data_IF_876865036828
#
_entry.id   IF_876865036828
#
_cell.length_a   1.000
_cell.length_b   1.000
_cell.length_c   1.000
_cell.angle_alpha   90.00
_cell.angle_beta   90.00
_cell.angle_gamma   90.00
#
_symmetry.space_group_name_H-M   'P 1'
#
loop_
_entity.id
_entity.type
_entity.pdbx_description
1 polymer ?
#
# COMPACT_ATOMS: atom_id res chain seq x y z
N UNK A 1 1.18 -1.36 -31.11
CA UNK A 1 0.59 0.06 -30.66
C UNK A 1 1.11 0.09 -28.75
N UNK A 2 -0.62 -0.07 -28.56
CA UNK A 2 -1.14 -0.60 -27.12
C UNK A 2 0.38 -1.53 -26.24
N UNK A 3 0.15 -3.07 -26.24
CA UNK A 3 1.51 -3.83 -26.20
C UNK A 3 2.77 -3.58 -26.03
N UNK A 4 3.10 -2.79 -26.78
CA UNK A 4 4.65 -2.45 -26.86
C UNK A 4 4.77 -1.23 -25.54
N UNK A 5 3.65 -0.35 -25.82
CA UNK A 5 3.81 0.97 -24.81
C UNK A 5 3.39 -0.28 -23.10
N UNK A 6 3.13 -0.64 -23.30
CA UNK A 6 2.69 -1.61 -22.08
C UNK A 6 3.93 -2.42 -21.16
N UNK A 7 4.65 -3.21 -22.25
CA UNK A 7 5.67 -3.55 -21.86
C UNK A 7 6.92 -2.66 -21.54
N UNK A 8 7.00 -1.41 -22.20
CA UNK A 8 8.17 -0.64 -22.25
C UNK A 8 7.49 0.30 -20.76
N UNK A 9 6.32 0.21 -20.27
CA UNK A 9 6.77 0.55 -18.96
C UNK A 9 6.76 -0.80 -17.75
N UNK A 10 6.72 -1.81 -17.99
CA UNK A 10 6.83 -2.82 -17.06
C UNK A 10 8.70 -3.02 -17.31
N UNK A 11 9.20 -2.72 -17.99
CA UNK A 11 10.31 -2.86 -18.50
C UNK A 11 11.03 -1.53 -17.69
N UNK A 12 10.52 -0.55 -17.46
CA UNK A 12 11.00 0.85 -16.56
C UNK A 12 10.87 0.73 -15.39
N UNK A 13 9.67 0.20 -15.01
CA UNK A 13 9.60 -0.28 -13.55
C UNK A 13 10.48 -1.67 -12.78
N UNK A 14 10.45 -2.44 -13.60
CA UNK A 14 11.56 -3.41 -13.10
C UNK A 14 12.76 -3.40 -13.40
N UNK A 15 13.53 -1.68 -13.56
CA UNK A 15 14.76 -1.46 -13.50
C UNK A 15 14.62 -0.44 -12.82
N UNK A 16 13.35 0.21 -12.06
CA UNK A 16 13.54 1.13 -11.37
C UNK A 16 13.26 2.80 -11.77
N UNK A 17 13.25 3.04 -13.39
CA UNK A 17 12.92 4.06 -13.51
C UNK A 17 11.29 4.74 -13.78
N UNK A 18 11.21 4.54 -12.15
CA UNK A 18 9.86 5.20 -12.03
C UNK A 18 8.91 5.91 -12.35
N UNK A 19 10.00 7.57 -12.67
CA UNK A 19 8.94 8.49 -13.54
C UNK A 19 9.06 8.08 -15.09
N UNK A 20 9.62 7.41 -15.84
CA UNK A 20 9.53 6.72 -16.91
C UNK A 20 8.38 5.71 -17.38
N UNK A 21 8.48 5.13 -15.99
CA UNK A 21 7.59 4.02 -16.07
C UNK A 21 6.02 4.66 -16.08
N UNK A 22 5.96 5.58 -15.22
CA UNK A 22 4.49 5.89 -15.10
C UNK A 22 4.13 7.15 -16.07
N UNK A 23 4.89 7.80 -16.87
CA UNK A 23 4.81 8.64 -18.42
C UNK A 23 4.21 7.92 -19.44
N UNK A 24 5.10 6.31 -19.26
CA UNK A 24 4.66 5.13 -20.31
C UNK A 24 2.79 4.89 -19.83
N UNK A 25 3.13 4.62 -19.04
CA UNK A 25 1.95 3.58 -18.25
C UNK A 25 0.82 4.52 -18.24
N UNK A 26 0.51 5.93 -18.14
CA UNK A 26 -0.07 7.10 -18.05
C UNK A 26 -0.76 7.49 -19.42
N UNK A 27 0.36 7.17 -20.41
CA UNK A 27 0.24 7.11 -21.72
C UNK A 27 -1.05 5.76 -22.03
N UNK A 28 -0.82 5.11 -21.55
CA UNK A 28 -2.09 4.01 -22.12
C UNK A 28 -3.67 4.38 -22.02
N UNK A 29 -3.97 5.44 -20.98
CA UNK A 29 -5.49 5.89 -20.75
C UNK A 29 -6.17 4.57 -20.48
N UNK A 30 -5.43 3.86 -20.00
CA UNK A 30 -6.22 2.94 -19.33
C UNK A 30 -6.57 2.60 -17.43
N UNK A 31 -7.26 2.28 -17.37
CA UNK A 31 -7.50 2.34 -15.38
C UNK A 31 -6.22 1.29 -14.85
N UNK A 32 -5.52 0.07 -15.37
CA UNK A 32 -4.34 -0.45 -14.95
C UNK A 32 -3.16 0.37 -15.72
N UNK A 33 -3.03 1.09 -16.42
CA UNK A 33 -1.79 1.83 -16.79
C UNK A 33 -2.04 3.41 -15.70
N UNK A 34 -2.74 3.72 -15.66
CA UNK A 34 -2.76 5.35 -14.73
C UNK A 34 -2.68 4.42 -13.18
N UNK A 35 -2.91 3.33 -12.65
CA UNK A 35 -2.32 2.40 -11.55
C UNK A 35 -1.20 2.23 -11.49
N UNK A 36 -0.61 2.06 -12.46
CA UNK A 36 0.75 1.36 -12.69
C UNK A 36 1.11 2.66 -12.47
N UNK A 37 1.43 4.08 -12.76
CA UNK A 37 1.50 4.97 -13.07
C UNK A 37 1.11 5.91 -11.33
N UNK A 38 0.58 5.74 -10.69
CA UNK A 38 0.09 6.10 -9.47
C UNK A 38 1.04 4.83 -8.90
N UNK A 39 1.79 3.99 -8.51
CA UNK A 39 1.73 3.08 -8.13
C UNK A 39 3.78 3.30 -8.15
N UNK A 40 3.59 3.82 -9.31
CA UNK A 40 5.63 4.30 -9.51
C UNK A 40 6.08 5.62 -9.42
N UNK A 41 4.84 6.50 -8.96
CA UNK A 41 4.82 7.98 -8.33
C UNK A 41 4.96 7.94 -6.81
N UNK A 42 4.21 6.73 -6.36
CA UNK A 42 4.23 6.88 -4.91
C UNK A 42 5.68 6.14 -4.49
N UNK A 43 6.21 5.37 -5.32
CA UNK A 43 7.39 4.02 -4.73
C UNK A 43 8.80 5.44 -4.93
N UNK A 44 8.49 6.47 -5.73
CA UNK A 44 9.45 7.43 -6.57
C UNK A 44 9.20 8.64 -5.53
N UNK A 45 8.51 8.92 -4.88
CA UNK A 45 8.35 9.98 -3.70
C UNK A 45 9.00 8.95 -2.28
N UNK A 46 8.43 7.60 -2.20
CA UNK A 46 8.68 6.89 -0.95
C UNK A 46 10.40 6.83 -0.97
N UNK A 47 11.32 6.71 -1.80
CA UNK A 47 12.29 6.10 -2.10
C UNK A 47 13.65 6.74 -2.18
N UNK A 48 12.97 7.53 -3.21
CA UNK A 48 14.03 8.24 -4.53
C UNK A 48 14.07 9.61 -4.02
N UNK A 49 12.83 10.35 -4.17
CA UNK A 49 12.75 11.61 -4.43
C UNK A 49 13.23 12.22 -2.74
N UNK A 50 13.73 13.72 -3.07
CA UNK A 50 14.01 14.37 -2.36
C UNK A 50 12.41 15.23 -1.09
N UNK A 51 12.93 15.51 -0.41
CA UNK A 51 11.83 16.19 0.50
C UNK A 51 10.51 16.40 -0.19
N UNK A 52 11.55 17.65 -0.52
CA UNK A 52 10.53 18.58 -1.23
C UNK A 52 9.33 18.88 -2.79
N UNK A 53 10.43 17.08 -3.27
CA UNK A 53 9.33 17.01 -4.11
C UNK A 53 8.43 16.08 -4.32
N UNK A 54 8.46 15.27 -2.60
CA UNK A 54 7.62 14.22 -2.34
C UNK A 54 5.84 14.85 -2.33
N UNK A 55 5.50 16.14 -2.03
CA UNK A 55 4.19 16.43 -2.21
C UNK A 55 3.35 16.88 -3.62
N UNK A 56 4.32 16.56 -4.36
CA UNK A 56 3.67 16.97 -5.83
C UNK A 56 3.58 15.16 -6.46
N UNK A 57 4.75 14.87 -6.34
CA UNK A 57 4.32 13.05 -6.89
C UNK A 57 3.07 12.33 -6.06
N UNK A 58 3.14 12.64 -4.18
CA UNK A 58 1.84 11.83 -3.91
C UNK A 58 0.62 12.15 -4.44
N UNK A 59 0.35 13.85 -4.06
CA UNK A 59 -0.37 14.38 -5.08
C UNK A 59 -0.97 13.85 -6.72
N UNK A 60 0.02 13.95 -7.38
CA UNK A 60 -0.73 13.02 -8.56
C UNK A 60 -0.44 11.53 -8.64
N UNK A 61 0.57 11.05 -7.87
CA UNK A 61 -0.21 9.78 -7.73
C UNK A 61 -1.57 9.59 -7.22
N UNK A 62 -2.07 10.10 -6.37
CA UNK A 62 -3.43 10.11 -5.58
C UNK A 62 -4.49 10.74 -6.73
N UNK A 63 -4.31 11.59 -7.85
CA UNK A 63 -4.88 11.98 -8.94
C UNK A 63 -5.35 10.65 -9.80
N UNK A 64 -3.96 9.92 -10.27
CA UNK A 64 -4.03 9.00 -11.45
C UNK A 64 -4.88 7.81 -10.47
N UNK A 65 -4.94 7.69 -9.74
CA UNK A 65 -5.34 6.43 -8.91
C UNK A 65 -7.02 6.83 -8.33
N UNK A 66 -7.55 7.89 -8.24
CA UNK A 66 -8.77 8.80 -8.39
C UNK A 66 -9.54 8.25 -9.80
N UNK A 67 -8.70 8.91 -10.73
CA UNK A 67 -8.61 8.73 -12.55
C UNK A 67 -9.14 7.32 -12.71
N UNK A 68 -8.19 6.24 -12.27
CA UNK A 68 -8.20 5.17 -12.39
C UNK A 68 -9.78 4.32 -12.04
N UNK A 69 -10.46 4.80 -10.68
CA UNK A 69 -11.23 4.36 -9.73
C UNK A 69 -12.38 5.03 -11.12
N UNK A 70 -12.56 6.12 -11.52
CA UNK A 70 -13.54 6.55 -11.89
C UNK A 70 -13.57 5.97 -13.95
N UNK A 71 -12.37 5.31 -14.04
CA UNK A 71 -12.38 5.31 -15.66
C UNK A 71 -12.37 3.23 -15.19
N UNK A 72 -12.90 2.70 -14.14
CA UNK A 72 -13.12 1.25 -14.10
C UNK A 72 -12.97 1.41 -12.43
N UNK A 73 -14.43 1.82 -12.09
CA UNK A 73 -15.01 1.32 -10.90
C UNK A 73 -14.75 -0.03 -10.06
N UNK A 74 -14.43 -1.08 -11.05
CA UNK A 74 -14.14 -2.52 -10.59
C UNK A 74 -13.15 -2.73 -10.16
N UNK A 75 -12.06 -1.77 -10.15
CA UNK A 75 -10.78 -2.23 -10.91
C UNK A 75 -9.85 -2.03 -8.77
N UNK A 76 -9.86 -2.93 -7.94
CA UNK A 76 -9.69 -3.38 -7.38
C UNK A 76 -8.24 -2.38 -6.88
N UNK A 77 -7.28 -2.70 -7.63
CA UNK A 77 -5.71 -1.92 -7.29
C UNK A 77 -6.21 -0.60 -7.56
N UNK A 78 -6.97 0.23 -8.15
CA UNK A 78 -7.25 1.44 -8.00
C UNK A 78 -7.46 1.86 -6.80
N UNK A 79 -8.27 1.25 -6.11
CA UNK A 79 -8.04 1.72 -4.63
C UNK A 79 -7.33 1.44 -3.64
N UNK A 80 -7.04 0.52 -4.19
CA UNK A 80 -5.26 0.49 -3.39
C UNK A 80 -4.22 1.47 -3.49
N UNK A 81 -3.99 1.86 -4.39
CA UNK A 81 -2.94 3.00 -5.13
C UNK A 81 -3.34 4.34 -4.34
N UNK A 82 -5.10 4.23 -4.87
CA UNK A 82 -5.68 5.94 -4.36
C UNK A 82 -5.50 5.71 -2.38
N UNK A 83 -5.51 4.59 -1.96
CA UNK A 83 -5.51 4.56 -0.37
C UNK A 83 -3.69 4.97 -0.13
N UNK A 84 -2.90 3.89 -0.14
CA UNK A 84 -1.37 3.99 -0.57
C UNK A 84 -0.96 5.76 -0.56
N UNK A 85 -1.57 6.28 -1.77
CA UNK A 85 -1.21 7.74 -1.92
C UNK A 85 -1.82 8.66 -0.28
N UNK A 86 -2.87 8.53 -0.19
CA UNK A 86 -3.39 9.36 0.66
C UNK A 86 -2.63 8.62 2.36
N UNK A 87 -1.81 7.59 2.51
CA UNK A 87 -1.08 7.15 3.60
C UNK A 87 0.43 8.07 3.46
N UNK A 88 0.47 7.91 2.15
CA UNK A 88 2.28 8.61 1.96
C UNK A 88 1.93 10.43 1.89
N UNK A 89 0.49 10.63 1.73
CA UNK A 89 -0.06 11.93 2.49
C UNK A 89 0.49 12.76 3.58
N UNK A 90 -0.23 11.42 4.21
CA UNK A 90 -0.51 11.82 5.80
C UNK A 90 0.68 11.67 6.71
N UNK A 91 1.78 11.27 6.03
CA UNK A 91 3.24 11.33 6.38
C UNK A 91 4.35 12.59 6.03
N UNK A 92 3.54 12.76 4.80
CA UNK A 92 3.79 14.32 4.77
C UNK A 92 3.54 15.25 5.26
N UNK A 93 2.14 15.77 5.64
CA UNK A 93 1.19 16.37 6.30
C UNK A 93 1.07 16.36 7.87
N UNK A 94 1.87 15.03 8.54
CA UNK A 94 1.68 14.68 9.42
C UNK A 94 0.58 14.66 10.48
N UNK A 95 0.40 13.81 11.64
CA UNK A 95 -0.71 12.98 11.90
C UNK A 95 -1.65 14.08 12.49
N UNK A 96 -1.67 15.28 12.79
CA UNK A 96 -2.66 16.11 13.44
C UNK A 96 -3.51 16.59 12.26
N UNK A 97 -2.78 17.12 10.89
CA UNK A 97 -3.30 17.79 9.56
C UNK A 97 -3.89 16.45 9.23
N UNK A 98 -3.40 15.10 8.95
CA UNK A 98 -4.25 13.65 8.32
C UNK A 98 -5.40 13.57 9.34
N UNK A 99 -5.12 13.58 10.62
CA UNK A 99 -6.27 13.87 11.20
C UNK A 99 -7.84 14.58 11.31
N UNK A 100 -7.22 15.60 10.85
CA UNK A 100 -8.27 17.27 10.83
C UNK A 100 -8.77 16.93 9.58
N UNK A 101 -7.79 16.21 8.54
CA UNK A 101 -8.70 16.08 7.18
C UNK A 101 -9.60 14.95 6.82
N UNK A 102 -9.57 14.10 7.88
CA UNK A 102 -10.29 12.65 7.94
C UNK A 102 -9.66 11.42 7.04
N UNK A 103 -7.93 11.86 6.95
CA UNK A 103 -8.03 10.97 5.92
C UNK A 103 -7.63 9.29 6.13
N UNK A 104 -7.34 8.79 7.59
CA UNK A 104 -7.65 7.91 7.81
C UNK A 104 -8.79 6.91 7.42
N UNK A 105 -9.74 8.13 7.54
CA UNK A 105 -11.58 7.15 7.28
C UNK A 105 -11.20 7.10 6.10
N UNK A 106 -10.89 8.12 5.45
CA UNK A 106 -10.65 7.84 3.64
C UNK A 106 -9.99 6.40 3.05
N UNK A 107 -8.83 6.17 4.08
CA UNK A 107 -8.00 5.04 3.57
C UNK A 107 -8.75 3.68 4.03
N UNK A 108 -9.41 3.75 4.95
CA UNK A 108 -10.18 2.31 5.68
C UNK A 108 -10.95 2.37 4.40
N UNK A 109 -11.93 3.51 3.79
CA UNK A 109 -13.40 2.99 2.71
C UNK A 109 -12.95 2.43 1.60
N UNK A 110 -11.36 3.20 1.09
CA UNK A 110 -10.71 2.83 -0.42
C UNK A 110 -10.48 1.07 0.10
N UNK A 111 -9.49 0.93 0.85
CA UNK A 111 -8.81 -0.23 1.35
C UNK A 111 -10.33 -1.37 1.50
N UNK A 112 -11.16 -1.64 2.04
CA UNK A 112 -12.74 -1.74 2.21
C UNK A 112 -13.40 -2.00 1.05
N UNK A 113 -13.33 -1.33 -0.39
CA UNK A 113 -13.82 -0.92 -1.23
C UNK A 113 -12.74 -2.07 -2.23
N UNK A 114 -11.62 -1.84 -1.82
CA UNK A 114 -10.48 -2.55 -2.96
C UNK A 114 -11.04 -3.94 -2.35
N UNK A 115 -11.13 -4.97 -0.94
CA UNK A 115 -11.42 -5.89 -0.25
C UNK A 115 -12.79 -6.13 -1.17
N UNK A 116 -13.90 -5.45 -0.89
CA UNK A 116 -15.40 -5.67 -1.67
C UNK A 116 -14.89 -6.72 -3.14
N UNK A 117 -13.89 -6.13 -3.87
CA UNK A 117 -13.84 -6.23 -5.42
C UNK A 117 -13.30 -7.19 -5.62
N UNK A 118 -12.08 -7.43 -4.76
CA UNK A 118 -10.92 -8.49 -4.48
C UNK A 118 -10.91 -9.56 -3.38
N UNK A 119 -11.50 -10.22 -2.55
CA UNK A 119 -11.48 -10.75 -1.22
C UNK A 119 -10.48 -12.01 -1.42
N UNK A 120 -9.97 -12.32 -2.05
CA UNK A 120 -9.16 -13.33 -2.63
C UNK A 120 -7.77 -12.69 -2.87
N UNK A 121 -7.55 -11.63 -2.64
CA UNK A 121 -6.06 -10.63 -3.11
C UNK A 121 -5.55 -10.51 -1.22
N UNK A 122 -4.50 -10.66 -1.04
CA UNK A 122 -3.44 -10.47 -0.02
C UNK A 122 -3.44 -8.95 0.36
N UNK A 123 -3.70 -7.88 -0.85
CA UNK A 123 -3.12 -6.78 -0.81
C UNK A 123 -4.21 -5.81 0.08
N UNK A 124 -5.69 -5.91 0.47
CA UNK A 124 -6.56 -5.24 0.49
C UNK A 124 -6.55 -5.43 2.34
N UNK A 125 -6.34 -7.24 2.48
CA UNK A 125 -6.27 -7.62 3.80
C UNK A 125 -4.52 -6.57 4.49
N UNK A 126 -3.47 -6.90 3.71
CA UNK A 126 -2.65 -5.91 4.85
C UNK A 126 -3.25 -4.63 4.25
N UNK A 127 -3.51 -3.65 3.82
CA UNK A 127 -3.75 -2.22 3.68
C UNK A 127 -4.75 -2.22 5.05
N UNK A 128 -5.86 -2.96 5.47
CA UNK A 128 -6.91 -3.16 6.49
C UNK A 128 -5.86 -3.37 7.89
N UNK A 129 -4.92 -4.26 8.00
CA UNK A 129 -4.18 -4.51 8.99
C UNK A 129 -3.17 -3.61 9.24
N UNK A 130 -2.68 -3.24 8.57
CA UNK A 130 -1.72 -1.89 8.80
C UNK A 130 -2.80 -0.61 9.27
N UNK A 131 -4.13 -0.40 8.67
CA UNK A 131 -4.65 1.04 9.04
C UNK A 131 -5.45 0.48 10.42
N UNK A 132 -5.69 -0.73 10.63
CA UNK A 132 -6.18 -1.20 12.34
C UNK A 132 -4.51 -0.89 13.13
N UNK A 133 -3.66 -1.24 12.70
CA UNK A 133 -2.44 -1.40 13.64
C UNK A 133 -2.19 0.26 13.54
N UNK A 134 -2.02 0.76 13.18
CA UNK A 134 -1.60 2.16 12.60
C UNK A 134 -2.68 3.23 13.85
N UNK A 135 -3.88 3.02 13.69
CA UNK A 135 -5.13 3.81 14.83
C UNK A 135 -4.81 3.28 16.16
N UNK A 136 -4.59 1.74 16.45
CA UNK A 136 -4.11 1.37 17.73
C UNK A 136 -2.96 1.68 18.39
N UNK A 137 -2.04 2.07 17.46
CA UNK A 137 -0.69 2.74 17.96
C UNK A 137 -0.77 4.35 18.21
N UNK A 138 -1.46 4.82 17.61
CA UNK A 138 -1.79 6.41 17.98
C UNK A 138 -2.76 7.14 18.95
N UNK A 139 -3.41 5.62 19.30
CA UNK A 139 -3.52 5.75 20.92
C UNK A 139 -5.00 6.23 21.46
N UNK A 140 -5.52 6.64 22.31
CA UNK A 140 -6.90 6.55 22.87
C UNK A 140 -7.38 7.39 22.39
N UNK A 141 -7.23 8.58 21.52
CA UNK A 141 -8.42 9.54 20.93
C UNK A 141 -8.40 8.90 19.61
N UNK A 142 -7.52 8.49 18.98
CA UNK A 142 -7.65 8.11 17.70
C UNK A 142 -8.48 6.81 17.42
N UNK A 143 -8.78 5.70 18.77
CA UNK A 143 -9.53 5.05 19.20
C UNK A 143 -11.05 4.93 19.48
N UNK A 144 -11.09 6.58 20.16
CA UNK A 144 -12.05 7.18 20.17
C UNK A 144 -13.17 7.49 18.85
N UNK A 145 -11.99 7.88 18.23
CA UNK A 145 -12.84 8.23 16.99
C UNK A 145 -13.22 7.20 15.83
N UNK A 146 -12.68 6.25 15.84
CA UNK A 146 -12.10 5.06 15.06
C UNK A 146 -12.53 3.90 15.74
N UNK A 147 -13.64 3.59 16.02
CA UNK A 147 -14.21 2.19 17.59
C UNK A 147 -13.70 1.00 16.84
N UNK A 148 -14.24 0.48 15.45
CA UNK A 148 -13.52 -0.51 14.94
C UNK A 148 -12.11 -0.75 15.10
N UNK A 149 -11.26 -0.44 15.05
CA UNK A 149 -9.91 -0.40 14.96
C UNK A 149 -9.65 -1.16 16.67
N UNK A 150 -9.30 -2.17 16.28
CA UNK A 150 -8.77 -3.42 17.11
C UNK A 150 -7.40 -4.16 17.08
N UNK A 151 -6.51 -4.42 17.52
CA UNK A 151 -5.45 -6.01 17.61
C UNK A 151 -5.95 -6.40 16.42
N UNK A 152 -7.11 -7.25 17.25
CA UNK A 152 -7.40 -8.89 17.08
C UNK A 152 -7.76 -8.65 15.39
N UNK A 153 -8.18 -7.47 15.11
CA UNK A 153 -8.56 -7.58 13.73
C UNK A 153 -7.71 -7.23 12.59
N UNK A 154 -6.31 -6.61 13.43
CA UNK A 154 -4.94 -6.69 12.67
C UNK A 154 -4.35 -7.43 12.18
N UNK A 155 -4.07 -8.49 13.72
CA UNK A 155 -3.56 -9.56 13.57
C UNK A 155 -4.45 -10.38 12.42
N UNK A 156 -6.14 -10.67 12.33
CA UNK A 156 -6.55 -11.29 11.44
C UNK A 156 -6.68 -10.77 10.47
N UNK A 157 -6.03 -9.76 10.12
CA UNK A 157 -5.87 -9.30 8.85
C UNK A 157 -4.45 -9.67 7.88
N UNK A 158 -3.67 -9.52 8.74
CA UNK A 158 -2.17 -9.97 8.31
C UNK A 158 -2.06 -11.05 8.04
N UNK A 159 -2.77 -12.03 9.36
CA UNK A 159 -2.74 -13.80 8.88
C UNK A 159 -3.40 -14.15 7.69
N UNK A 160 -4.46 -13.36 7.45
CA UNK A 160 -5.22 -13.54 5.99
C UNK A 160 -4.63 -13.10 4.66
N UNK A 161 -3.50 -11.90 4.87
CA UNK A 161 -2.92 -11.92 3.96
C UNK A 161 -1.91 -12.65 4.06
N UNK A 162 -1.26 -13.03 4.43
CA UNK A 162 -0.19 -14.39 4.81
C UNK A 162 -0.30 -15.54 3.91
N UNK A 163 -1.82 -16.16 4.04
CA UNK A 163 -2.11 -17.19 4.08
C UNK A 163 -2.51 -17.11 1.93
N UNK A 164 -2.78 -16.00 1.67
CA UNK A 164 -3.20 -15.55 0.21
C UNK A 164 -1.71 -15.22 -0.81
N UNK A 165 -0.91 -14.86 0.11
CA UNK A 165 0.38 -13.98 -0.60
C UNK A 165 0.85 -14.80 -1.08
N UNK A 166 1.16 -16.60 -0.83
CA UNK A 166 2.32 -17.31 -1.11
C UNK A 166 3.51 -17.01 -0.83
N UNK A 167 4.63 -17.09 -1.52
CA UNK A 167 6.08 -16.79 -1.39
C UNK A 167 6.24 -15.11 -0.69
N UNK A 168 4.98 -13.88 -1.05
CA UNK A 168 5.67 -12.60 -0.66
C UNK A 168 6.34 -12.60 0.53
N UNK A 169 7.54 -11.59 -0.42
CA UNK A 169 8.15 -11.07 1.28
C UNK A 169 7.38 -10.03 1.49
N UNK A 170 6.82 -8.98 1.08
CA UNK A 170 6.44 -8.08 1.73
C UNK A 170 5.37 -7.91 2.81
N UNK A 171 4.45 -8.85 2.52
CA UNK A 171 3.84 -9.42 3.03
C UNK A 171 4.31 -9.74 5.03
N UNK A 172 5.52 -10.79 4.50
CA UNK A 172 5.72 -11.40 5.75
C UNK A 172 6.71 -9.97 6.55
N UNK A 173 7.35 -9.28 5.99
CA UNK A 173 8.27 -7.98 6.36
C UNK A 173 7.31 -7.24 7.06
N UNK A 174 6.33 -6.61 6.25
CA UNK A 174 5.50 -5.92 7.01
C UNK A 174 5.04 -6.66 8.20
N UNK A 175 4.19 -7.51 8.17
CA UNK A 175 3.56 -8.27 9.06
C UNK A 175 4.46 -8.32 10.71
N UNK A 176 5.93 -8.84 10.36
CA UNK A 176 6.80 -8.62 11.60
C UNK A 176 7.42 -7.45 11.72
N UNK A 177 7.63 -6.77 10.85
CA UNK A 177 7.69 -5.49 11.20
C UNK A 177 6.86 -4.74 12.41
N UNK A 178 5.45 -5.19 12.41
CA UNK A 178 4.18 -4.83 13.24
C UNK A 178 3.49 -5.67 14.64
N UNK A 179 4.47 -7.06 14.06
CA UNK A 179 3.79 -8.21 15.44
C UNK A 179 3.68 -7.56 16.14
N UNK A 180 5.97 -6.89 16.85
CA UNK A 180 5.75 -7.25 18.39
C UNK A 180 5.18 -6.13 19.25
N UNK A 181 4.05 -5.26 18.90
CA UNK A 181 3.43 -4.60 19.14
C UNK A 181 2.18 -4.75 19.26
N UNK A 182 1.14 -5.55 18.35
CA UNK A 182 0.22 -6.19 18.37
C UNK A 182 -0.10 -7.63 19.63
N UNK A 183 1.06 -8.42 19.17
CA UNK A 183 1.20 -9.59 20.34
C UNK A 183 2.33 -9.17 21.40
N UNK A 184 2.22 -9.30 22.56
CA UNK A 184 3.39 -9.03 23.69
C UNK A 184 3.85 -10.48 24.14
N UNK A 185 2.87 -11.15 23.72
CA UNK A 185 3.45 -12.85 24.62
C UNK A 185 4.23 -13.79 23.59
N UNK A 186 4.13 -14.08 21.81
CA UNK A 186 4.90 -14.44 20.87
C UNK A 186 5.16 -13.57 20.00
N UNK A 187 4.70 -12.21 19.66
CA UNK A 187 5.09 -11.84 18.53
C UNK A 187 6.45 -11.61 18.35
N UNK A 188 7.34 -11.30 19.41
CA UNK A 188 8.75 -11.54 18.70
C UNK A 188 9.76 -12.27 18.38
N UNK A 189 9.11 -13.66 18.64
CA UNK A 189 9.07 -14.76 18.21
C UNK A 189 8.97 -15.28 17.03
N UNK A 190 7.42 -15.14 16.42
CA UNK A 190 6.48 -15.12 15.25
C UNK A 190 7.20 -14.28 14.26
N UNK A 191 7.47 -12.88 14.62
CA UNK A 191 8.41 -11.55 13.80
C UNK A 191 9.54 -12.40 13.15
N UNK A 192 10.59 -13.11 14.29
CA UNK A 192 11.97 -13.79 13.72
C UNK A 192 11.79 -14.81 12.55
N UNK A 193 10.80 -15.71 13.06
CA UNK A 193 10.49 -16.99 11.91
C UNK A 193 9.80 -16.33 10.86
N UNK A 194 8.73 -15.33 10.64
CA UNK A 194 8.61 -14.69 9.56
C UNK A 194 9.86 -13.45 8.17
N UNK A 195 10.16 -13.40 9.49
CA UNK A 195 11.59 -12.20 8.54
C UNK A 195 12.56 -13.82 8.19
N UNK A 196 12.89 -15.19 8.85
CA UNK A 196 13.34 -16.32 8.26
C UNK A 196 13.21 -17.19 7.27
N UNK A 197 11.29 -16.84 7.25
CA UNK A 197 10.96 -17.01 5.74
C UNK A 197 11.30 -15.99 4.64
N UNK A 198 10.84 -15.04 5.06
CA UNK A 198 11.40 -14.32 4.02
C UNK A 198 12.63 -14.03 3.18
N UNK A 199 13.44 -14.33 4.04
CA UNK A 199 15.01 -13.92 3.36
C UNK A 199 15.39 -15.92 2.62
N UNK A 200 14.74 -16.74 2.78
CA UNK A 200 14.70 -17.54 2.15
C UNK A 200 14.67 -18.04 0.48
N UNK A 201 13.24 -16.99 0.87
CA UNK A 201 12.75 -16.41 -1.33
C UNK A 201 13.55 -15.78 -1.43
N UNK A 202 13.64 -16.70 -3.54
CA UNK A 202 13.99 -15.54 -4.40
C UNK A 202 13.53 -14.27 -4.11
N UNK A 203 13.90 -12.83 -4.57
CA UNK A 203 13.85 -11.64 -4.94
C UNK A 203 12.93 -11.82 -6.30
N UNK A 204 11.61 -11.80 -6.23
CA UNK A 204 10.81 -11.53 -7.35
C UNK A 204 11.18 -10.04 -8.09
N UNK A 205 10.75 -9.48 -7.65
CA UNK A 205 10.82 -8.02 -7.96
C UNK A 205 11.37 -6.93 -7.41
N UNK A 206 11.71 -5.54 -7.34
CA UNK A 206 12.12 -4.22 -7.19
C UNK A 206 11.34 -4.30 -4.91
N UNK A 207 10.12 -4.29 -5.01
CA UNK A 207 9.86 -4.61 -3.54
C UNK A 207 10.48 -5.64 -3.10
N UNK A 208 10.73 -6.85 -3.66
CA UNK A 208 11.08 -7.72 -3.07
C UNK A 208 12.91 -7.32 -2.90
N UNK A 209 13.57 -6.58 -3.21
CA UNK A 209 15.01 -6.40 -3.61
C UNK A 209 15.60 -5.12 -2.26
N UNK A 210 14.56 -4.44 -1.60
CA UNK A 210 14.62 -3.16 -1.07
C UNK A 210 14.84 -4.41 0.33
#
# INVERSE_FOLDING_TARGET
MSADARAAAEEAYAQGRFLESAALAHALGTSDGLVLAAMCLGLQAQYLAAEDDKPELVERALALADEAIRLDPDNADAYLESARALGLHAEIIGNLKALRQGLAGRTHDLVLAALERAPDDPQPHLGLAGWHADIVAAGFVARAMFKEADKADAVKHYERALELAGDSKLVRLEYARRLPKLDRKGGRERARALLSEAASFPVGDFHDGL
#
